data_IF_020497839430
#
_entry.id   IF_020497839430
#
_cell.length_a   1.000
_cell.length_b   1.000
_cell.length_c   1.000
_cell.angle_alpha   90.00
_cell.angle_beta   90.00
_cell.angle_gamma   90.00
#
_symmetry.space_group_name_H-M   'P 1'
#
loop_
_entity.id
_entity.type
_entity.pdbx_description
1 polymer ?
#
# COMPACT_ATOMS: atom_id res chain seq x y z
N UNK A 1 9.25 22.72 6.50
CA UNK A 1 7.82 21.70 6.63
C UNK A 1 8.29 20.36 7.09
N UNK A 2 8.07 19.44 7.68
CA UNK A 2 8.09 17.84 7.95
C UNK A 2 7.60 17.55 6.75
N UNK A 3 7.55 16.17 6.67
CA UNK A 3 7.09 15.24 5.82
C UNK A 3 6.33 14.08 6.63
N UNK A 4 4.32 14.55 5.70
CA UNK A 4 3.60 13.28 6.72
C UNK A 4 3.54 12.33 5.76
N UNK A 5 3.59 11.29 6.61
CA UNK A 5 3.15 9.81 6.22
C UNK A 5 2.30 9.10 6.96
N UNK A 6 1.30 8.77 6.29
CA UNK A 6 0.05 8.17 6.61
C UNK A 6 0.21 6.68 6.18
N UNK A 7 -0.12 5.93 7.71
CA UNK A 7 0.47 4.20 7.81
C UNK A 7 -0.86 3.57 7.56
N UNK A 8 -1.14 2.29 7.25
CA UNK A 8 -2.53 1.54 7.28
C UNK A 8 -1.80 0.03 7.20
N UNK A 9 -2.74 -0.92 7.37
CA UNK A 9 -2.56 -2.25 7.95
C UNK A 9 -3.56 -3.20 7.78
N UNK A 10 -3.32 -4.07 7.76
CA UNK A 10 -5.12 -5.39 8.09
C UNK A 10 -5.89 -4.86 7.52
N UNK A 11 -5.37 -4.65 6.48
CA UNK A 11 -7.18 -4.26 5.31
C UNK A 11 -7.94 -6.11 5.00
N UNK A 12 -7.39 -6.85 5.01
CA UNK A 12 -7.57 -8.09 4.74
C UNK A 12 -8.44 -7.79 3.27
N UNK A 13 -8.06 -7.79 2.22
CA UNK A 13 -8.50 -7.02 1.09
C UNK A 13 -10.11 -6.49 0.87
N UNK A 14 -10.45 -5.94 2.09
CA UNK A 14 -11.81 -5.06 2.37
C UNK A 14 -11.56 -3.71 1.42
N UNK A 15 -11.41 -3.85 0.58
CA UNK A 15 -12.12 -2.71 -0.38
C UNK A 15 -12.44 -1.48 0.37
N UNK A 16 -13.27 -1.18 0.44
CA UNK A 16 -14.19 0.02 1.44
C UNK A 16 -12.78 0.74 2.09
N UNK A 17 -11.78 -0.26 2.92
CA UNK A 17 -10.83 0.37 3.77
C UNK A 17 -9.68 1.06 3.07
N UNK A 18 -9.40 0.60 1.48
CA UNK A 18 -8.62 0.82 0.63
C UNK A 18 -9.30 2.23 0.18
N UNK A 19 -10.36 2.47 0.02
CA UNK A 19 -11.19 3.78 -0.58
C UNK A 19 -11.04 4.86 0.36
N UNK A 20 -11.71 4.52 1.77
CA UNK A 20 -11.33 5.32 2.88
C UNK A 20 -9.82 5.72 3.30
N UNK A 21 -9.08 4.56 3.23
CA UNK A 21 -7.33 5.71 3.26
C UNK A 21 -6.65 6.35 2.26
N UNK A 22 -7.60 5.99 1.30
CA UNK A 22 -6.92 6.84 -0.50
C UNK A 22 -7.50 8.26 -0.11
N UNK A 23 -8.86 8.11 0.25
CA UNK A 23 -9.90 9.71 0.90
C UNK A 23 -8.96 10.49 1.48
N UNK A 24 -8.11 9.69 3.06
CA UNK A 24 -7.11 10.09 4.11
C UNK A 24 -5.86 10.99 3.69
N UNK A 25 -5.80 10.09 2.15
CA UNK A 25 -4.39 10.65 1.88
C UNK A 25 -4.52 11.69 1.63
N UNK A 26 -5.63 12.16 0.89
CA UNK A 26 -5.72 13.90 -0.07
C UNK A 26 -6.13 14.83 1.15
N UNK A 27 -7.00 14.37 2.16
CA UNK A 27 -7.54 15.05 3.92
C UNK A 27 -6.27 15.88 4.03
N UNK A 28 -5.67 15.00 4.58
CA UNK A 28 -4.65 15.55 5.37
C UNK A 28 -3.31 15.67 4.50
N UNK A 29 -3.51 15.39 3.04
CA UNK A 29 -2.24 15.79 2.27
C UNK A 29 -0.89 15.00 2.36
N UNK A 30 -0.92 13.79 2.93
CA UNK A 30 0.03 13.32 2.92
C UNK A 30 1.03 12.97 1.78
N UNK A 31 2.15 13.14 1.97
CA UNK A 31 3.52 12.94 1.26
C UNK A 31 3.74 11.84 0.88
N UNK A 32 3.28 10.59 1.87
CA UNK A 32 3.91 9.36 1.84
C UNK A 32 2.75 7.96 2.23
N UNK A 33 2.25 7.46 1.93
CA UNK A 33 1.93 6.07 2.06
C UNK A 33 2.47 4.77 2.68
N UNK A 34 2.23 4.47 3.23
CA UNK A 34 3.16 3.71 4.41
C UNK A 34 2.10 1.81 4.28
N UNK A 35 2.01 0.91 4.14
CA UNK A 35 1.39 -0.35 4.39
C UNK A 35 1.95 -1.35 4.67
N UNK A 36 1.64 -1.29 6.14
CA UNK A 36 2.48 -2.40 6.67
C UNK A 36 2.41 -4.09 7.01
N UNK A 37 1.61 -4.84 5.82
CA UNK A 37 1.29 -5.95 5.63
C UNK A 37 -0.22 -6.26 5.73
N UNK A 38 -0.88 -7.48 5.32
CA UNK A 38 -2.21 -8.01 5.15
C UNK A 38 -3.36 -7.14 4.15
N UNK A 39 -2.09 -6.67 3.31
CA UNK A 39 -3.04 -6.49 1.95
C UNK A 39 -4.33 -6.61 1.74
N UNK A 40 -4.09 -8.29 1.32
CA UNK A 40 -5.12 -9.40 1.22
C UNK A 40 -5.45 -10.09 2.43
N UNK A 41 -6.36 -10.98 2.00
CA UNK A 41 -6.88 -12.32 2.86
C UNK A 41 -6.59 -13.45 2.39
N UNK A 42 -5.28 -13.78 2.52
CA UNK A 42 -5.25 -15.22 1.66
C UNK A 42 -5.59 -14.86 0.15
N UNK A 43 -5.47 -14.45 -0.28
CA UNK A 43 -5.46 -13.63 -2.12
C UNK A 43 -4.40 -13.92 -3.08
N UNK A 44 -5.07 -13.29 -4.00
CA UNK A 44 -3.84 -13.38 -5.48
C UNK A 44 -3.33 -12.47 -5.10
N UNK A 45 -1.70 -12.56 -6.22
CA UNK A 45 -1.41 -11.14 -6.45
C UNK A 45 -2.16 -10.05 -7.28
N UNK A 46 -2.80 -11.25 -8.36
CA UNK A 46 -3.70 -10.25 -8.73
C UNK A 46 -4.45 -9.24 -8.08
N UNK A 47 -5.81 -9.55 -7.48
CA UNK A 47 -6.20 -8.99 -5.88
C UNK A 47 -5.57 -7.62 -5.04
N UNK A 48 -4.29 -8.32 -4.86
CA UNK A 48 -3.02 -7.59 -4.23
C UNK A 48 -2.69 -5.95 -5.07
N UNK A 49 -2.39 -6.29 -6.52
CA UNK A 49 -2.71 -5.53 -7.28
C UNK A 49 -3.54 -4.41 -7.55
N UNK A 50 -4.57 -4.49 -7.94
CA UNK A 50 -6.72 -4.42 -7.78
C UNK A 50 -6.27 -3.22 -6.60
N UNK A 51 -6.39 -4.17 -5.27
CA UNK A 51 -6.31 -2.94 -4.30
C UNK A 51 -4.79 -2.32 -3.86
N UNK A 52 -3.95 -2.24 -4.39
CA UNK A 52 -3.26 -1.12 -4.60
C UNK A 52 -2.95 -0.45 -5.24
N UNK A 53 -3.44 -0.80 -6.22
CA UNK A 53 -4.26 0.61 -7.85
C UNK A 53 -5.10 1.68 -7.23
N UNK A 54 -5.94 1.43 -6.10
CA UNK A 54 -6.90 2.32 -5.81
C UNK A 54 -5.86 3.18 -5.15
N UNK A 55 -4.85 2.50 -4.54
CA UNK A 55 -4.32 3.94 -3.38
C UNK A 55 -3.14 4.53 -4.32
N UNK A 56 -2.77 3.74 -5.58
CA UNK A 56 -1.75 4.60 -6.54
C UNK A 56 -2.45 5.69 -7.12
N UNK A 57 -3.66 5.85 -7.62
CA UNK A 57 -4.55 6.57 -8.26
C UNK A 57 -4.54 8.09 -7.63
N UNK A 58 -4.14 7.77 -5.79
CA UNK A 58 -3.52 9.24 -5.25
C UNK A 58 -2.40 10.03 -5.97
N UNK A 59 -1.53 9.53 -6.14
CA UNK A 59 -0.66 9.71 -7.19
C UNK A 59 0.53 10.24 -6.08
N UNK A 60 0.64 10.27 -4.45
CA UNK A 60 1.53 9.73 -3.22
C UNK A 60 2.29 8.27 -3.59
N UNK A 61 3.20 8.87 -3.10
CA UNK A 61 3.83 7.38 -3.61
C UNK A 61 3.83 6.00 -2.49
N UNK A 62 3.64 5.23 -2.52
CA UNK A 62 3.61 3.57 -1.79
C UNK A 62 4.60 3.24 -1.59
N UNK A 63 4.72 2.82 0.11
CA UNK A 63 5.76 1.95 0.17
C UNK A 63 5.21 0.87 1.26
N UNK A 64 5.32 -0.75 1.08
CA UNK A 64 4.66 -1.18 1.84
C UNK A 64 5.88 -2.48 1.89
N UNK A 65 5.34 -3.15 2.97
CA UNK A 65 5.59 -5.00 3.46
C UNK A 65 4.55 -5.86 3.18
N UNK A 66 4.69 -6.87 2.51
CA UNK A 66 3.28 -7.85 2.59
C UNK A 66 3.71 -8.73 3.54
N UNK A 67 2.53 -8.73 4.24
CA UNK A 67 1.62 -10.30 5.54
C UNK A 67 1.60 -11.31 5.47
N UNK A 68 1.42 -11.91 6.46
CA UNK A 68 1.26 -13.39 6.29
C UNK A 68 0.01 -13.83 5.13
N UNK A 69 -0.60 -13.06 5.36
CA UNK A 69 -2.12 -13.22 4.24
C UNK A 69 -1.98 -13.39 2.91
N UNK A 70 -0.81 -11.87 2.80
CA UNK A 70 -0.35 -11.87 1.29
C UNK A 70 0.57 -13.12 0.59
N UNK A 71 0.17 -13.14 -0.51
CA UNK A 71 0.38 -13.98 -1.70
C UNK A 71 2.34 -13.37 -1.82
N UNK A 72 3.31 -14.51 -1.17
CA UNK A 72 4.87 -14.44 -1.05
C UNK A 72 5.25 -13.73 -2.31
N UNK A 73 4.75 -13.81 -3.71
CA UNK A 73 4.89 -13.02 -4.88
C UNK A 73 4.87 -11.70 -4.65
N UNK A 74 3.94 -10.98 -4.31
CA UNK A 74 3.97 -9.74 -3.98
C UNK A 74 4.50 -8.90 -3.51
N UNK A 75 6.09 -10.11 -2.98
CA UNK A 75 8.01 -8.73 -3.15
C UNK A 75 8.06 -8.70 -4.15
N UNK A 76 7.74 -9.23 -5.49
CA UNK A 76 8.22 -8.78 -7.16
C UNK A 76 7.05 -8.09 -7.75
N UNK A 77 6.02 -7.44 -6.84
CA UNK A 77 5.54 -6.40 -7.56
C UNK A 77 5.81 -5.28 -8.46
N UNK A 78 5.42 -5.22 -9.90
CA UNK A 78 5.58 -4.75 -10.96
C UNK A 78 4.49 -3.17 -10.93
N UNK A 79 4.25 -2.51 -10.50
CA UNK A 79 3.32 -1.14 -10.29
C UNK A 79 3.62 -0.07 -9.92
N UNK A 80 3.27 1.05 -11.12
CA UNK A 80 3.52 2.58 -11.02
C UNK A 80 3.36 3.20 -9.68
N UNK A 81 4.60 3.66 -8.98
CA UNK A 81 3.79 4.54 -7.79
C UNK A 81 3.75 3.80 -6.38
N UNK A 82 3.95 2.41 -6.45
CA UNK A 82 4.05 1.53 -5.43
C UNK A 82 5.31 0.52 -5.14
N UNK A 83 6.18 0.15 -4.18
CA UNK A 83 6.98 0.00 -4.21
C UNK A 83 6.82 -1.11 -3.01
N UNK A 84 7.52 -2.30 -3.12
CA UNK A 84 7.68 -3.16 -1.89
C UNK A 84 9.31 -2.75 -1.20
N UNK A 85 9.72 -2.55 0.01
CA UNK A 85 10.36 -2.70 0.97
C UNK A 85 10.84 -3.99 1.65
N UNK A 86 10.26 -4.86 1.46
CA UNK A 86 10.74 -5.82 2.45
C UNK A 86 12.03 -6.44 2.22
N UNK A 87 12.85 -6.34 3.30
CA UNK A 87 14.23 -6.20 3.39
C UNK A 87 15.42 -5.30 2.66
N UNK A 88 14.71 -4.24 1.94
CA UNK A 88 15.26 -3.00 2.11
C UNK A 88 14.85 -1.66 2.28
N UNK A 89 15.64 -0.76 2.18
CA UNK A 89 15.55 0.64 2.80
C UNK A 89 15.04 1.19 1.04
N UNK A 90 14.61 3.16 1.43
CA UNK A 90 14.41 3.54 -0.01
C UNK A 90 14.71 4.96 0.68
N UNK A 91 15.22 5.59 -0.43
CA UNK A 91 15.43 7.09 -0.29
C UNK A 91 14.29 7.42 -1.01
N UNK A 92 13.84 8.70 -0.27
CA UNK A 92 12.85 9.59 -0.81
C UNK A 92 13.23 10.71 -0.60
#
# INVERSE_FOLDING_TARGET
>A
MGIKILAGTDFHGFKPAFELFAEKVKTFKADIMVICGDITNFGTIEQAKNLLSILAKTGAPIFFVPGNCDPPSLININLEGVRCVHGNSVLY
#
